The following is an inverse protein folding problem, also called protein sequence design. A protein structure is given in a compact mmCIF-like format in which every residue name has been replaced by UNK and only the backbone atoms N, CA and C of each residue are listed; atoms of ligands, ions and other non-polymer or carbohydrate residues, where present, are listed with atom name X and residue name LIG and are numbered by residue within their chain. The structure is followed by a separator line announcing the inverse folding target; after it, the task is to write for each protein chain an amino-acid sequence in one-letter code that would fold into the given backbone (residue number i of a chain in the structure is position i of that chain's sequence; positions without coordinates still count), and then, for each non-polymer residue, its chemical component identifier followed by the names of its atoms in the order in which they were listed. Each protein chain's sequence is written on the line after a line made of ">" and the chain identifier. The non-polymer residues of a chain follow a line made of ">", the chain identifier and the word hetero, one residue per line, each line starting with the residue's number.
data_IF_116343862737
#
_entry.id   IF_116343862737
#
_cell.length_a   1.000
_cell.length_b   1.000
_cell.length_c   1.000
_cell.angle_alpha   90.00
_cell.angle_beta   90.00
_cell.angle_gamma   90.00
#
_symmetry.space_group_name_H-M   'P 1'
#
loop_
_entity.id
_entity.type
_entity.pdbx_description
1 polymer ?
#
# COMPACT_ATOMS: atom_id res chain seq x y z
N UNK A 1 3.66 -15.89 -27.13
CA UNK A 1 3.49 -15.06 -25.66
C UNK A 1 4.99 -15.78 -25.01
N UNK A 2 6.19 -14.81 -24.84
CA UNK A 2 7.51 -15.31 -24.05
C UNK A 2 7.10 -15.73 -22.81
N UNK A 3 7.93 -16.91 -22.56
CA UNK A 3 8.15 -17.88 -21.11
C UNK A 3 8.69 -16.52 -20.26
N UNK A 4 9.06 -15.43 -19.95
CA UNK A 4 8.90 -14.45 -19.00
C UNK A 4 7.65 -13.91 -19.01
N UNK A 5 6.70 -13.54 -19.72
CA UNK A 5 5.74 -12.92 -19.42
C UNK A 5 4.64 -13.85 -18.49
N UNK A 6 4.48 -15.14 -18.76
CA UNK A 6 4.22 -16.34 -18.13
C UNK A 6 4.54 -16.92 -16.78
N UNK A 7 6.01 -16.25 -16.69
CA UNK A 7 6.08 -16.16 -15.27
C UNK A 7 6.04 -15.04 -14.28
N UNK A 8 6.24 -13.86 -14.85
CA UNK A 8 5.92 -12.78 -14.78
C UNK A 8 4.03 -12.77 -14.30
N UNK A 9 3.06 -13.40 -14.70
CA UNK A 9 1.84 -13.58 -14.64
C UNK A 9 2.07 -14.59 -13.58
N UNK A 10 2.48 -15.53 -13.39
CA UNK A 10 2.09 -16.91 -12.24
C UNK A 10 2.78 -16.06 -10.98
N UNK A 11 3.90 -15.41 -10.95
CA UNK A 11 4.21 -14.19 -9.52
C UNK A 11 3.17 -13.69 -8.79
N UNK A 12 2.71 -12.76 -10.44
CA UNK A 12 1.41 -11.99 -9.74
C UNK A 12 0.09 -13.10 -9.42
N UNK A 13 -0.22 -13.89 -10.06
CA UNK A 13 -1.07 -14.81 -9.57
C UNK A 13 -0.67 -14.94 -8.14
N UNK A 14 -0.22 -15.43 -7.37
CA UNK A 14 0.26 -15.81 -5.97
C UNK A 14 0.22 -14.44 -5.09
N UNK A 15 0.86 -13.03 -5.89
CA UNK A 15 0.95 -11.77 -4.92
C UNK A 15 -0.50 -11.72 -4.52
N UNK A 16 -1.67 -11.72 -5.45
CA UNK A 16 -2.91 -11.24 -5.28
C UNK A 16 -3.65 -11.81 -4.83
N UNK A 17 -3.67 -13.31 -5.01
CA UNK A 17 -4.14 -14.32 -3.70
C UNK A 17 -3.42 -13.82 -2.71
N UNK A 18 -2.73 -13.76 -2.31
CA UNK A 18 -1.84 -13.77 -0.93
C UNK A 18 -2.37 -12.31 -0.62
N UNK A 19 -2.71 -11.29 -0.88
CA UNK A 19 -2.71 -9.83 -0.56
C UNK A 19 -4.41 -10.23 -0.32
N UNK A 20 -5.05 -10.34 -0.99
CA UNK A 20 -6.91 -10.81 -0.69
C UNK A 20 -7.23 -11.25 0.44
N UNK A 21 -5.86 -12.73 0.66
CA UNK A 21 -6.01 -12.97 2.05
C UNK A 21 -5.54 -12.55 3.26
N UNK A 22 -4.55 -11.74 2.96
CA UNK A 22 -3.69 -11.38 4.33
C UNK A 22 -4.59 -10.00 4.81
N UNK A 23 -5.38 -9.42 3.14
CA UNK A 23 -6.79 -7.96 4.05
C UNK A 23 -7.31 -8.67 4.60
N UNK A 24 -7.91 -10.11 4.36
CA UNK A 24 -9.19 -10.27 5.07
C UNK A 24 -8.56 -10.96 6.58
N UNK A 25 -7.69 -11.85 6.57
CA UNK A 25 -7.09 -12.59 7.76
C UNK A 25 -5.96 -11.95 8.84
N UNK A 26 -4.96 -10.73 8.01
CA UNK A 26 -3.61 -10.90 8.92
C UNK A 26 -2.55 -11.30 8.12
N UNK A 27 -1.21 -11.62 8.34
CA UNK A 27 -0.04 -12.32 8.00
C UNK A 27 0.16 -13.19 8.38
N UNK A 28 0.30 -13.16 9.64
CA UNK A 28 0.49 -14.27 10.87
C UNK A 28 -0.66 -15.42 10.81
N UNK A 29 -1.73 -15.58 10.78
CA UNK A 29 -3.23 -16.36 10.26
C UNK A 29 -3.59 -16.61 8.84
N UNK A 30 -2.28 -16.18 7.62
CA UNK A 30 -2.13 -16.96 6.53
C UNK A 30 -1.06 -18.08 6.31
N UNK A 31 -2.05 -19.04 6.03
CA UNK A 31 -0.34 -19.97 5.68
C UNK A 31 -0.09 -20.44 4.18
N UNK A 32 1.15 -20.97 4.01
CA UNK A 32 1.10 -20.86 2.86
C UNK A 32 0.37 -21.70 2.38
N UNK A 33 -0.21 -23.18 2.62
CA UNK A 33 -0.81 -23.79 2.05
C UNK A 33 -2.06 -23.49 1.87
N UNK A 34 -2.63 -21.69 1.97
CA UNK A 34 -3.97 -21.58 1.61
C UNK A 34 -3.58 -20.64 0.81
N UNK A 35 -2.35 -20.09 1.08
CA UNK A 35 -2.03 -18.67 -0.56
C UNK A 35 -1.96 -19.83 -1.78
N UNK A 36 -1.00 -21.25 -1.74
CA UNK A 36 -1.06 -21.86 -2.78
C UNK A 36 -2.51 -22.18 -3.57
N UNK A 37 -3.63 -22.93 -2.63
CA UNK A 37 -4.86 -22.91 -2.97
C UNK A 37 -5.57 -21.92 -3.49
N UNK A 38 -5.31 -21.06 -3.12
CA UNK A 38 -6.28 -19.98 -3.70
C UNK A 38 -5.74 -19.40 -4.49
N UNK A 39 -4.02 -19.02 -4.94
CA UNK A 39 -3.41 -18.89 -6.28
C UNK A 39 -3.31 -20.27 -7.27
N UNK A 40 -4.25 -21.30 -7.13
CA UNK A 40 -3.89 -22.33 -8.08
C UNK A 40 -2.69 -22.85 -8.53
N UNK A 41 -1.32 -22.56 -7.77
CA UNK A 41 -0.52 -22.58 -7.80
C UNK A 41 0.63 -24.17 -7.24
N UNK A 42 1.27 -24.75 -8.14
CA UNK A 42 1.52 -26.03 -7.28
C UNK A 42 3.14 -25.34 -6.53
N UNK A 43 3.31 -25.56 -4.99
CA UNK A 43 3.97 -25.72 -4.10
C UNK A 43 5.37 -25.29 -4.71
N UNK A 44 6.25 -26.02 -5.75
CA UNK A 44 7.20 -26.14 -6.17
C UNK A 44 7.48 -24.70 -7.12
N UNK A 45 6.13 -24.31 -7.95
CA UNK A 45 6.49 -22.86 -8.76
C UNK A 45 6.56 -21.67 -7.62
N UNK A 46 5.68 -21.89 -6.23
CA UNK A 46 6.09 -20.86 -4.88
C UNK A 46 7.16 -20.89 -4.58
N UNK A 47 8.09 -21.65 -4.07
CA UNK A 47 8.82 -21.63 -4.00
C UNK A 47 10.65 -21.43 -5.20
N UNK A 48 10.22 -21.17 -6.38
CA UNK A 48 10.87 -20.72 -7.36
C UNK A 48 10.55 -19.18 -7.49
N UNK A 49 9.48 -18.37 -6.98
CA UNK A 49 9.17 -17.11 -6.99
C UNK A 49 10.20 -16.77 -5.68
N UNK A 50 9.42 -17.14 -4.38
CA UNK A 50 9.64 -16.73 -2.87
C UNK A 50 10.03 -17.70 -2.32
N UNK A 51 11.32 -17.36 -1.88
CA UNK A 51 11.96 -18.65 -1.24
C UNK A 51 11.46 -18.89 -0.01
N UNK A 52 11.12 -18.20 0.65
CA UNK A 52 10.52 -18.17 2.29
C UNK A 52 8.74 -17.63 2.23
N UNK A 53 7.83 -17.55 3.26
CA UNK A 53 7.07 -16.92 3.88
C UNK A 53 7.65 -15.38 3.91
N UNK A 54 8.51 -15.15 4.51
CA UNK A 54 8.85 -13.72 4.61
C UNK A 54 9.07 -12.76 3.40
N UNK A 55 10.22 -13.46 2.83
CA UNK A 55 10.21 -13.16 1.08
C UNK A 55 9.12 -12.79 0.26
N UNK A 56 8.02 -13.94 0.71
CA UNK A 56 6.71 -13.38 -0.15
C UNK A 56 6.40 -12.16 0.45
N UNK A 57 5.90 -12.54 1.60
CA UNK A 57 5.57 -10.84 2.78
C UNK A 57 6.14 -9.55 1.84
N UNK A 58 7.08 -9.67 1.84
CA UNK A 58 8.40 -8.43 1.33
C UNK A 58 7.85 -8.26 0.04
N UNK A 59 7.97 -8.82 -0.71
CA UNK A 59 7.08 -8.55 -2.39
C UNK A 59 6.30 -7.98 -2.34
N UNK A 60 4.98 -9.06 -1.78
CA UNK A 60 3.69 -8.13 -1.09
C UNK A 60 3.50 -7.04 -0.92
N UNK A 61 4.28 -6.78 -0.26
CA UNK A 61 4.43 -5.42 0.59
C UNK A 61 4.87 -4.38 -0.07
N UNK A 62 5.85 -4.65 -0.91
CA UNK A 62 6.57 -3.67 -1.97
C UNK A 62 5.45 -3.61 -3.27
N UNK A 63 4.89 -4.61 -3.87
CA UNK A 63 3.87 -4.23 -5.00
C UNK A 63 2.94 -3.67 -4.32
N UNK A 64 2.31 -3.62 -2.78
CA UNK A 64 1.18 -3.11 -2.40
C UNK A 64 1.95 -1.18 -2.29
N UNK A 65 2.45 -1.36 -1.73
CA UNK A 65 3.01 0.47 -1.16
C UNK A 65 3.37 1.04 -2.98
N UNK A 66 3.82 0.09 -4.06
CA UNK A 66 4.15 0.38 -5.12
C UNK A 66 3.13 1.08 -6.08
N UNK A 67 1.86 0.24 -5.95
CA UNK A 67 0.45 0.23 -6.57
C UNK A 67 -0.46 1.57 -5.54
N UNK A 68 -0.21 1.72 -4.41
CA UNK A 68 -0.64 3.38 -3.72
C UNK A 68 0.32 4.39 -4.19
N UNK A 69 1.40 4.30 -4.07
CA UNK A 69 1.71 5.21 -4.17
C UNK A 69 1.99 5.63 -5.72
N UNK A 70 1.70 5.02 -6.88
CA UNK A 70 1.38 4.75 -8.34
C UNK A 70 -0.26 5.95 -8.56
N UNK A 71 -0.90 5.44 -7.79
CA UNK A 71 -2.18 5.98 -7.59
C UNK A 71 -2.46 7.35 -6.75
N UNK A 72 -1.32 7.78 -5.79
CA UNK A 72 -1.43 8.68 -5.53
C UNK A 72 -0.41 9.45 -6.58
N UNK A 73 0.42 9.26 -7.09
CA UNK A 73 1.26 10.12 -8.56
C UNK A 73 0.18 10.24 -9.68
N UNK A 74 -0.60 8.85 -9.90
CA UNK A 74 -2.07 9.51 -10.54
C UNK A 74 -2.71 10.78 -10.27
N UNK A 75 -3.23 11.11 -8.91
CA UNK A 75 -3.56 12.07 -8.40
C UNK A 75 -2.89 12.99 -8.17
N UNK A 76 -1.98 13.57 -8.06
CA UNK A 76 -0.78 14.03 -8.43
C UNK A 76 -0.79 15.15 -9.33
N UNK A 77 -0.95 14.04 -10.58
CA UNK A 77 -0.66 14.59 -11.71
C UNK A 77 -1.48 14.95 -12.55
N UNK A 78 -2.93 14.65 -12.07
CA UNK A 78 -4.27 15.20 -12.22
C UNK A 78 -4.57 16.49 -12.58
N UNK A 79 -5.71 17.14 -13.36
CA UNK A 79 -6.09 18.15 -13.37
C UNK A 79 -6.74 18.68 -11.79
N UNK A 80 -7.05 19.96 -11.76
CA UNK A 80 -7.44 20.40 -10.65
C UNK A 80 -7.14 21.10 -9.61
N UNK A 81 -6.93 21.94 -8.39
CA UNK A 81 -5.97 22.18 -7.26
C UNK A 81 -5.67 21.29 -6.84
N UNK A 82 -4.63 21.95 -5.52
CA UNK A 82 -4.19 20.88 -5.03
C UNK A 82 -4.87 20.49 -3.66
N UNK A 83 -5.98 21.56 -3.30
CA UNK A 83 -7.29 21.34 -2.78
C UNK A 83 -7.45 20.21 -2.98
N UNK A 84 -8.12 20.79 -4.16
CA UNK A 84 -9.06 19.63 -4.66
C UNK A 84 -8.22 17.86 -4.31
N UNK A 85 -7.13 17.82 -5.00
CA UNK A 85 -6.44 16.69 -4.72
C UNK A 85 -6.26 15.91 -2.79
N UNK A 86 -6.03 16.83 -2.63
CA UNK A 86 -6.17 16.70 -1.48
C UNK A 86 -7.35 15.88 -0.65
N UNK A 87 -8.87 16.84 -0.76
CA UNK A 87 -9.92 16.24 -0.73
C UNK A 87 -10.25 14.80 -1.11
N UNK A 88 -9.85 14.65 -2.30
CA UNK A 88 -9.84 13.50 -3.03
C UNK A 88 -9.59 12.29 -2.20
N UNK A 89 -8.04 12.35 -2.04
CA UNK A 89 -7.48 10.97 -1.12
C UNK A 89 -8.01 11.47 -0.41
N UNK A 90 -8.50 11.99 0.89
CA UNK A 90 -9.12 11.79 1.87
C UNK A 90 -10.73 11.51 1.74
N UNK A 91 -11.39 11.84 0.76
CA UNK A 91 -13.01 11.52 0.91
C UNK A 91 -12.48 9.91 0.10
N UNK A 92 -11.83 9.36 -1.02
CA UNK A 92 -11.33 8.10 -1.28
C UNK A 92 -11.01 7.24 0.17
N UNK A 93 -10.79 7.71 1.42
CA UNK A 93 -10.62 6.83 2.54
C UNK A 93 -11.42 7.19 3.56
N UNK A 94 -12.33 8.35 3.78
CA UNK A 94 -13.62 8.19 4.07
C UNK A 94 -14.63 7.22 3.12
N UNK A 95 -14.98 7.09 2.16
CA UNK A 95 -15.80 6.19 1.52
C UNK A 95 -15.74 4.89 2.05
N UNK A 96 -14.39 4.23 1.90
CA UNK A 96 -13.96 2.77 1.99
C UNK A 96 -14.27 2.77 3.89
N UNK A 97 -14.19 3.83 4.68
CA UNK A 97 -14.52 3.57 5.85
C UNK A 97 -16.10 3.27 6.18
N UNK A 98 -17.32 3.73 5.47
CA UNK A 98 -18.63 3.55 5.72
C UNK A 98 -19.01 1.60 5.20
N UNK A 99 -18.26 1.06 4.53
CA UNK A 99 -18.81 -0.29 3.39
C UNK A 99 -18.37 -1.18 4.40
N UNK A 100 -17.05 -1.27 5.13
CA UNK A 100 -16.61 -2.29 6.31
C UNK A 100 -15.65 -2.02 7.28
N UNK A 101 -14.98 -0.79 7.47
CA UNK A 101 -14.14 -0.44 8.05
C UNK A 101 -12.98 -0.29 7.10
N UNK A 102 -12.37 0.91 7.63
CA UNK A 102 -11.26 0.83 7.36
C UNK A 102 -9.67 0.42 7.35
N UNK A 103 -9.91 -0.47 8.61
CA UNK A 103 -9.04 -1.33 9.20
C UNK A 103 -8.87 -2.96 8.34
N UNK A 104 -10.46 -2.89 7.34
CA UNK A 104 -10.57 -4.41 7.03
C UNK A 104 -10.15 -3.99 5.38
N UNK A 105 -9.69 -2.68 5.01
CA UNK A 105 -9.37 -2.76 3.21
C UNK A 105 -7.86 -1.76 3.40
N UNK A 106 -7.56 -1.11 4.31
CA UNK A 106 -6.04 -1.04 4.09
C UNK A 106 -4.90 -1.97 4.79
N UNK A 107 -4.17 -2.31 3.69
CA UNK A 107 -3.17 -3.25 4.32
C UNK A 107 -2.05 -2.54 5.26
N UNK A 108 -2.01 -1.58 4.73
CA UNK A 108 -1.29 -0.78 6.34
C UNK A 108 -1.58 -0.77 7.80
N UNK A 109 -2.87 -0.27 7.61
CA UNK A 109 -3.60 -0.24 9.18
C UNK A 109 -3.31 -1.66 9.93
N UNK A 110 -4.01 -3.02 8.75
CA UNK A 110 -4.05 -3.91 9.21
C UNK A 110 -2.70 -5.02 9.39
N UNK A 111 -1.49 -4.69 9.18
CA UNK A 111 -0.47 -5.51 9.15
C UNK A 111 0.20 -4.32 10.31
N UNK A 112 -0.31 -3.08 10.27
CA UNK A 112 0.04 -2.28 11.43
C UNK A 112 0.29 -2.82 12.86
N UNK A 113 -1.31 -3.48 13.21
CA UNK A 113 -1.54 -3.99 14.14
C UNK A 113 -0.87 -5.41 14.61
N UNK A 114 -0.26 -5.61 13.52
CA UNK A 114 0.69 -7.18 12.90
C UNK A 114 2.51 -6.67 13.57
N UNK A 115 2.63 -5.58 13.68
CA UNK A 115 3.74 -4.86 13.21
C UNK A 115 4.92 -5.40 14.03
N UNK A 116 4.57 -5.89 15.27
CA UNK A 116 5.48 -6.88 15.97
C UNK A 116 5.96 -8.44 15.81
N UNK A 117 4.88 -8.90 14.53
CA UNK A 117 5.26 -10.38 14.29
C UNK A 117 5.98 -9.70 13.10
N UNK A 118 6.44 -8.63 12.36
CA UNK A 118 7.07 -8.39 10.82
C UNK A 118 8.32 -8.70 10.72
N UNK A 119 8.80 -9.09 10.04
CA UNK A 119 10.27 -9.03 10.13
C UNK A 119 10.70 -7.41 10.04
N UNK A 120 12.08 -7.07 10.37
CA UNK A 120 12.84 -5.72 10.32
C UNK A 120 12.55 -5.53 8.62
N UNK A 121 12.94 -6.42 7.70
CA UNK A 121 12.81 -5.80 6.58
C UNK A 121 11.45 -5.31 5.67
N UNK A 122 10.32 -6.23 6.15
CA UNK A 122 8.70 -5.97 6.36
C UNK A 122 8.43 -4.46 6.84
N UNK A 123 9.12 -4.13 8.19
CA UNK A 123 8.97 -2.88 8.85
C UNK A 123 9.12 -1.82 7.70
N UNK A 124 10.73 -1.97 7.35
CA UNK A 124 11.06 -1.00 6.96
C UNK A 124 10.84 -0.41 5.56
N UNK A 125 9.72 -1.27 4.72
CA UNK A 125 9.11 -1.45 3.28
C UNK A 125 7.92 -0.63 3.79
N UNK A 126 7.31 -0.83 4.94
CA UNK A 126 6.04 -0.36 5.64
C UNK A 126 6.63 1.17 5.76
N UNK A 127 7.41 1.65 6.63
CA UNK A 127 7.34 2.82 6.82
C UNK A 127 8.39 3.82 5.80
N UNK A 128 9.21 3.46 4.93
CA UNK A 128 9.37 3.82 3.47
C UNK A 128 8.35 4.21 2.56
N UNK A 129 7.29 3.09 2.71
CA UNK A 129 6.44 3.98 1.80
C UNK A 129 5.28 4.48 2.79
N UNK A 130 5.08 4.63 3.59
CA UNK A 130 4.62 5.83 4.54
C UNK A 130 5.55 7.15 4.10
N UNK A 131 6.93 7.28 4.46
CA UNK A 131 7.84 8.04 4.21
C UNK A 131 7.33 9.14 3.08
N UNK A 132 7.26 8.21 2.13
CA UNK A 132 7.20 8.87 0.40
C UNK A 132 5.58 9.50 0.13
N UNK A 133 4.75 8.74 0.88
CA UNK A 133 3.22 9.47 0.68
C UNK A 133 3.04 10.19 1.86
N UNK A 134 4.12 10.72 2.99
CA UNK A 134 3.58 11.64 3.46
C UNK A 134 4.59 13.07 2.79
N UNK A 135 5.48 12.45 2.00
CA UNK A 135 6.20 13.34 1.10
C UNK A 135 5.35 13.99 -0.52
N UNK A 136 4.70 13.08 -0.68
CA UNK A 136 3.38 13.84 -2.02
C UNK A 136 2.63 14.20 -1.14
N UNK A 137 2.14 14.05 0.28
CA UNK A 137 1.14 15.06 0.49
C UNK A 137 1.51 16.37 0.32
N UNK A 138 2.73 16.67 1.53
CA UNK A 138 3.77 17.40 1.70
C UNK A 138 4.14 18.84 0.48
N UNK A 139 4.56 17.77 -0.67
CA UNK A 139 4.28 18.45 -1.86
C UNK A 139 2.92 19.44 -2.44
N UNK A 140 1.80 18.36 -2.43
CA UNK A 140 0.61 19.05 -2.85
C UNK A 140 0.15 20.24 -1.12
N UNK A 141 0.63 20.09 -0.02
CA UNK A 141 0.26 21.45 0.39
C UNK A 141 1.63 22.91 0.02
N UNK A 142 2.52 22.41 -0.39
CA UNK A 142 3.58 23.30 -0.59
C UNK A 142 2.89 24.01 -2.07
N UNK A 143 2.28 23.04 -3.20
CA UNK A 143 1.79 23.39 -4.36
C UNK A 143 0.84 24.53 -4.14
N UNK A 144 -0.78 23.82 -3.16
CA UNK A 144 -1.30 24.78 -2.88
C UNK A 144 -1.67 25.93 -1.81
N UNK A 145 -0.11 25.92 -1.31
CA UNK A 145 0.05 27.39 -1.13
C UNK A 145 0.62 28.75 -1.88
N UNK A 146 1.04 28.11 -2.99
CA UNK A 146 1.70 28.63 -4.06
C UNK A 146 0.87 29.41 -4.67
N UNK A 147 -0.26 28.29 -5.32
CA UNK A 147 -1.50 28.65 -6.02
C UNK A 147 -2.31 29.10 -5.20
N UNK A 148 -2.69 29.30 -4.10
CA UNK A 148 -3.31 30.18 -3.25
C UNK A 148 -4.74 29.49 -2.81
N UNK A 149 -4.85 27.55 -3.04
CA UNK A 149 -6.08 27.00 -2.75
C UNK A 149 -5.72 26.31 -1.53
N UNK A 150 -4.41 26.24 -0.22
CA UNK A 150 -4.58 25.73 0.67
C UNK A 150 -3.62 27.04 1.50
N UNK A 151 -4.57 27.23 2.57
CA UNK A 151 -3.48 27.80 3.45
C UNK A 151 -2.09 27.39 3.51
N UNK A 152 -1.37 28.49 3.72
CA UNK A 152 0.73 28.34 3.77
C UNK A 152 0.48 27.59 5.60
N UNK A 153 1.65 26.83 5.10
CA UNK A 153 2.13 26.27 6.70
C UNK A 153 3.71 25.98 7.08
N UNK A 154 3.85 26.49 7.66
CA UNK A 154 5.51 26.36 8.16
C UNK A 154 6.33 25.35 7.67
N UNK A 155 5.57 24.22 8.20
CA UNK A 155 5.97 23.05 7.89
C UNK A 155 5.29 21.97 7.41
N UNK A 156 5.59 21.91 6.34
CA UNK A 156 4.27 21.19 4.97
C UNK A 156 4.63 19.93 5.44
N UNK A 157 5.51 18.86 5.61
CA UNK A 157 6.36 17.56 6.21
C UNK A 157 5.28 17.49 7.53
N UNK A 158 5.73 18.03 8.55
CA UNK A 158 5.01 17.90 9.66
C UNK A 158 3.51 17.74 9.59
N UNK A 159 3.16 18.52 9.07
CA UNK A 159 1.46 18.97 8.60
C UNK A 159 0.84 17.94 7.84
N UNK A 160 1.84 17.47 6.80
CA UNK A 160 1.37 16.07 6.00
C UNK A 160 1.58 14.43 7.42
N UNK A 161 2.68 15.17 7.84
CA UNK A 161 2.86 13.57 8.77
C UNK A 161 1.43 13.84 9.89
N UNK A 162 1.02 15.00 10.26
CA UNK A 162 0.32 15.20 11.21
C UNK A 162 -1.29 14.92 10.43
N UNK A 163 -1.63 15.10 9.90
CA UNK A 163 -2.85 14.61 8.71
C UNK A 163 -2.70 13.50 8.27
N UNK A 164 -1.95 12.59 8.36
CA UNK A 164 -1.88 11.10 7.92
C UNK A 164 -1.67 10.76 9.05
N UNK A 165 -1.41 10.95 10.34
CA UNK A 165 -1.41 10.12 11.83
C UNK A 165 -2.78 10.25 12.21
N UNK A 166 -3.87 10.99 11.63
CA UNK A 166 -4.92 11.43 12.21
C UNK A 166 -6.25 10.24 11.91
N UNK A 167 -5.79 9.82 10.78
CA UNK A 167 -6.92 8.66 9.86
C UNK A 167 -6.28 7.62 9.96
#
# INVERSE_FOLDING_TARGET
>A
MTEQKKSDQTRQKILTAGRALISKHGFGAVGLARILRESDVPKGSFYYYFPSKDAFGQALLHDYVDDYLARMDALCSGSGSARDKLLSFWSAWLAHAHSEGIANQCLVVKLGAEVADLSDDMRRILDDGVAQLVGRIAQLLVAGAEEGSVPPVDDPRAAAQMLYAKF
#
